data_IF_004092384138
#
_entry.id   IF_004092384138
#
_cell.length_a   1.000
_cell.length_b   1.000
_cell.length_c   1.000
_cell.angle_alpha   90.00
_cell.angle_beta   90.00
_cell.angle_gamma   90.00
#
_symmetry.space_group_name_H-M   'P 1'
#
loop_
_entity.id
_entity.type
_entity.pdbx_description
1 polymer ?
#
# COMPACT_ATOMS: atom_id res chain seq x y z
N UNK A 1 2.42 21.46 17.11
CA UNK A 1 1.79 21.60 15.24
C UNK A 1 0.94 20.69 15.12
N UNK A 2 2.06 19.43 14.75
CA UNK A 2 1.73 18.65 14.42
C UNK A 2 0.69 17.59 14.69
N UNK A 3 -0.02 17.67 16.06
CA UNK A 3 -1.25 16.88 15.94
C UNK A 3 -2.73 17.81 15.41
N UNK A 4 -2.48 19.17 14.77
CA UNK A 4 -3.36 19.66 13.97
C UNK A 4 -3.68 19.42 12.65
N UNK A 5 -2.25 18.34 11.72
CA UNK A 5 -2.42 17.76 10.62
C UNK A 5 -3.68 16.87 10.56
N UNK A 6 -4.01 16.35 12.10
CA UNK A 6 -4.99 14.80 11.74
C UNK A 6 -6.60 15.67 11.57
N UNK A 7 -6.45 17.26 12.16
CA UNK A 7 -7.64 18.09 12.28
C UNK A 7 -8.01 18.98 10.34
N UNK A 8 -7.02 19.12 9.75
CA UNK A 8 -7.36 19.75 8.63
C UNK A 8 -8.18 18.94 7.94
N UNK A 9 -9.51 20.12 7.42
CA UNK A 9 -10.43 19.05 6.49
C UNK A 9 -9.61 18.46 4.88
N UNK A 10 -9.81 17.93 4.65
CA UNK A 10 -10.05 16.75 3.63
C UNK A 10 -9.73 18.13 2.08
N UNK A 11 -10.20 19.14 1.98
CA UNK A 11 -10.53 20.05 0.91
C UNK A 11 -9.04 21.29 0.70
N UNK A 12 -8.34 21.06 2.50
CA UNK A 12 -7.68 22.25 2.87
C UNK A 12 -6.08 21.18 2.32
N UNK A 13 -6.32 20.30 2.14
CA UNK A 13 -4.61 19.89 1.84
C UNK A 13 -4.70 19.99 0.30
N UNK A 14 -3.24 19.57 0.53
CA UNK A 14 -2.82 20.17 -1.06
C UNK A 14 -2.64 18.47 -1.69
N UNK A 15 -2.90 18.64 -3.16
CA UNK A 15 -3.07 17.69 -3.47
C UNK A 15 -1.95 16.33 -3.36
N UNK A 16 -0.58 16.75 -3.08
CA UNK A 16 -0.01 15.45 -2.76
C UNK A 16 -0.22 15.53 -1.11
N UNK A 17 -0.35 15.97 -0.14
CA UNK A 17 -1.13 15.25 1.30
C UNK A 17 -2.26 14.55 0.84
N UNK A 18 -3.14 14.90 0.03
CA UNK A 18 -4.61 14.25 -0.25
C UNK A 18 -4.06 12.48 -0.47
N UNK A 19 -3.13 12.68 -1.79
CA UNK A 19 -2.93 11.03 -2.42
C UNK A 19 -2.17 10.43 -1.09
N UNK A 20 -1.09 11.28 -0.34
CA UNK A 20 0.13 10.26 0.91
C UNK A 20 -1.31 10.14 2.11
N UNK A 21 -2.38 10.83 2.49
CA UNK A 21 -3.41 10.66 2.90
C UNK A 21 -4.16 9.22 2.91
N UNK A 22 -4.72 9.66 1.46
CA UNK A 22 -5.44 8.12 0.79
C UNK A 22 -4.57 6.86 0.64
N UNK A 23 -3.12 6.82 0.34
CA UNK A 23 -2.29 5.62 0.50
C UNK A 23 -1.93 5.05 1.58
N UNK A 24 -2.07 6.14 2.72
CA UNK A 24 -2.20 5.34 4.34
C UNK A 24 -3.10 4.99 3.96
N UNK A 25 -4.63 4.96 4.16
CA UNK A 25 -5.88 4.14 4.39
C UNK A 25 -5.63 3.23 3.74
N UNK A 26 -5.20 3.33 2.54
CA UNK A 26 -5.68 2.17 1.66
C UNK A 26 -4.63 0.99 1.84
N UNK A 27 -3.42 1.10 2.63
CA UNK A 27 -2.55 0.30 3.09
C UNK A 27 -2.97 0.05 4.37
N UNK A 28 -3.81 0.37 5.49
CA UNK A 28 -4.30 0.48 6.40
C UNK A 28 -5.32 -0.61 6.35
N UNK A 29 -6.10 -0.80 5.01
CA UNK A 29 -7.19 -1.24 5.08
C UNK A 29 -6.89 -2.71 4.15
N UNK A 30 -5.29 -3.01 3.63
CA UNK A 30 -5.11 -3.70 3.26
C UNK A 30 -4.57 -4.92 4.49
N UNK A 31 -3.88 -4.18 5.31
CA UNK A 31 -3.48 -4.83 6.50
C UNK A 31 -4.71 -5.18 7.13
N UNK A 32 -5.77 -4.60 7.29
CA UNK A 32 -7.14 -5.08 8.14
C UNK A 32 -7.19 -6.31 7.31
N UNK A 33 -7.81 -6.37 5.92
CA UNK A 33 -7.87 -7.92 5.39
C UNK A 33 -7.17 -8.91 5.46
N UNK A 34 -5.69 -8.44 5.39
CA UNK A 34 -4.84 -9.83 5.41
C UNK A 34 -5.06 -10.17 6.93
N UNK A 35 -5.19 -9.51 8.26
CA UNK A 35 -5.55 -10.12 9.72
C UNK A 35 -6.44 -11.11 9.39
N UNK A 36 -7.82 -10.59 8.55
CA UNK A 36 -8.87 -11.08 8.63
C UNK A 36 -9.00 -12.23 7.63
N UNK A 37 -7.96 -12.16 6.84
CA UNK A 37 -7.55 -13.53 5.73
C UNK A 37 -7.22 -14.67 6.74
N UNK A 38 -6.21 -14.32 7.37
CA UNK A 38 -5.25 -15.65 8.42
C UNK A 38 -6.73 -15.73 9.77
N UNK A 39 -6.86 -14.99 9.97
CA UNK A 39 -8.31 -15.85 11.11
C UNK A 39 -8.92 -16.63 10.67
N UNK A 40 -9.55 -16.11 9.65
CA UNK A 40 -10.93 -17.26 9.25
C UNK A 40 -10.29 -18.04 7.64
N UNK A 41 -8.92 -18.37 7.76
CA UNK A 41 -8.37 -19.16 6.93
C UNK A 41 -8.45 -18.81 5.56
N UNK A 42 -9.30 -18.13 5.10
CA UNK A 42 -10.22 -17.50 3.63
C UNK A 42 -8.68 -16.73 2.96
N UNK A 43 -7.87 -17.98 2.08
CA UNK A 43 -6.94 -17.40 1.27
C UNK A 43 -6.93 -17.46 -0.16
N UNK A 44 -7.96 -18.12 -0.54
CA UNK A 44 -8.22 -18.39 -1.81
C UNK A 44 -9.62 -17.92 -2.61
N UNK A 45 -9.43 -16.96 -3.75
CA UNK A 45 -10.77 -16.29 -4.22
C UNK A 45 -10.92 -15.50 -2.94
N UNK A 46 -10.01 -14.89 -2.31
CA UNK A 46 -10.79 -13.60 -1.64
C UNK A 46 -10.44 -12.40 -2.25
N UNK A 47 -12.40 -12.17 -2.55
CA UNK A 47 -12.51 -10.99 -3.21
C UNK A 47 -12.00 -9.52 -2.45
N UNK A 48 -11.82 -9.48 -1.05
CA UNK A 48 -12.44 -8.53 -0.68
C UNK A 48 -10.64 -8.31 -0.65
N UNK A 49 -9.97 -9.29 -0.51
CA UNK A 49 -7.91 -9.07 -0.89
C UNK A 49 -7.53 -8.30 -1.92
N UNK A 50 -8.84 -8.72 -3.25
CA UNK A 50 -7.96 -8.80 -4.19
C UNK A 50 -8.61 -7.02 -4.39
N UNK A 51 -9.71 -6.51 -4.12
CA UNK A 51 -10.16 -5.82 -3.82
C UNK A 51 -8.98 -4.41 -3.58
N UNK A 52 -8.73 -4.78 -2.37
CA UNK A 52 -7.87 -3.63 -1.36
C UNK A 52 -6.47 -3.86 -2.15
N UNK A 53 -6.03 -4.58 -2.71
CA UNK A 53 -4.69 -4.97 -3.53
C UNK A 53 -5.08 -3.92 -4.53
N UNK A 54 -5.93 -4.08 -5.30
CA UNK A 54 -6.82 -2.70 -6.20
C UNK A 54 -6.57 -1.76 -5.88
N UNK A 55 -7.23 -1.39 -4.58
CA UNK A 55 -6.94 0.17 -4.23
C UNK A 55 -5.71 0.65 -3.84
N UNK A 56 -4.90 0.01 -3.56
CA UNK A 56 -3.44 0.20 -3.18
C UNK A 56 -2.23 0.26 -4.38
N UNK A 57 -3.01 -0.75 -5.18
CA UNK A 57 -2.27 -0.10 -6.74
C UNK A 57 -2.39 0.92 -7.34
N UNK A 58 -3.96 1.12 -7.35
CA UNK A 58 -4.64 2.78 -7.95
C UNK A 58 -3.97 3.53 -7.44
N UNK A 59 -3.42 3.85 -5.91
CA UNK A 59 -2.56 4.36 -4.99
C UNK A 59 -1.10 5.09 -5.71
N UNK A 60 -0.51 3.58 -5.81
CA UNK A 60 0.68 3.28 -6.56
C UNK A 60 1.01 3.98 -7.78
N UNK A 61 0.02 3.77 -8.47
CA UNK A 61 -0.08 4.44 -10.06
C UNK A 61 -0.24 5.81 -9.76
N UNK A 62 -0.65 6.00 -9.12
CA UNK A 62 -0.73 7.49 -8.89
C UNK A 62 0.61 8.55 -8.42
N UNK A 63 0.77 8.09 -7.29
CA UNK A 63 2.58 8.29 -6.69
C UNK A 63 3.17 8.69 -7.97
N UNK A 64 3.46 7.71 -8.77
CA UNK A 64 3.93 7.51 -9.75
C UNK A 64 3.49 8.76 -11.18
N UNK A 65 2.27 9.41 -10.96
CA UNK A 65 1.51 9.81 -11.94
C UNK A 65 1.88 11.27 -11.67
N UNK A 66 2.42 11.62 -10.35
CA UNK A 66 2.30 13.19 -10.05
C UNK A 66 3.87 13.21 -9.67
N UNK A 67 4.59 12.25 -10.14
CA UNK A 67 6.38 12.05 -9.98
C UNK A 67 6.50 12.08 -8.64
N UNK A 68 6.08 11.13 -7.73
CA UNK A 68 6.29 10.88 -6.31
C UNK A 68 7.36 9.54 -6.40
N UNK A 69 7.56 8.86 -7.35
CA UNK A 69 8.10 7.70 -7.25
C UNK A 69 8.57 7.15 -8.64
N UNK A 70 9.98 6.77 -8.86
CA UNK A 70 9.98 6.13 -10.54
C UNK A 70 9.70 4.61 -10.48
N UNK A 71 9.05 4.23 -11.53
CA UNK A 71 8.78 2.74 -11.76
C UNK A 71 9.90 1.66 -11.64
N UNK A 72 11.17 2.71 -12.53
CA UNK A 72 12.69 1.70 -13.00
C UNK A 72 13.07 1.41 -11.39
N UNK A 73 12.76 2.28 -10.37
CA UNK A 73 13.46 2.58 -9.21
C UNK A 73 12.65 1.45 -8.58
N UNK A 74 11.22 1.12 -8.90
CA UNK A 74 10.29 0.39 -7.79
C UNK A 74 10.35 -1.10 -8.12
N UNK A 75 10.98 -1.30 -9.61
CA UNK A 75 11.05 -2.50 -10.03
C UNK A 75 12.55 -2.69 -9.47
N UNK A 76 13.48 -2.40 -9.19
CA UNK A 76 14.85 -2.58 -8.48
C UNK A 76 14.32 -2.78 -6.95
N UNK A 77 13.45 -2.38 -6.40
CA UNK A 77 13.53 -2.39 -4.80
C UNK A 77 12.62 -3.56 -4.83
N UNK A 78 11.67 -4.40 -5.89
CA UNK A 78 11.12 -5.28 -5.82
C UNK A 78 12.32 -6.46 -5.56
N UNK A 79 12.97 -6.40 -6.78
CA UNK A 79 14.28 -7.20 -6.84
C UNK A 79 14.61 -7.39 -5.78
N UNK A 80 15.36 -6.20 -5.04
CA UNK A 80 16.22 -6.89 -3.62
C UNK A 80 14.75 -6.99 -2.90
N UNK A 81 13.87 -7.09 -2.89
CA UNK A 81 13.05 -7.49 -1.42
C UNK A 81 13.24 -8.70 -1.90
N UNK A 82 12.82 -9.61 -3.14
CA UNK A 82 12.68 -11.51 -3.30
C UNK A 82 14.05 -11.95 -2.80
N UNK A 83 15.36 -11.05 -3.08
CA UNK A 83 16.80 -11.69 -2.75
C UNK A 83 17.03 -11.62 -1.27
N UNK A 84 16.14 -10.62 -0.50
CA UNK A 84 15.90 -11.01 1.16
C UNK A 84 15.16 -11.71 1.52
N UNK A 85 14.03 -11.82 0.87
CA UNK A 85 13.15 -13.18 1.57
C UNK A 85 13.69 -14.68 1.32
N UNK A 86 14.48 -14.40 0.08
CA UNK A 86 15.28 -15.85 0.54
C UNK A 86 16.18 -15.94 1.51
N UNK A 87 16.31 -15.66 2.39
CA UNK A 87 17.12 -15.81 3.11
C UNK A 87 16.62 -16.09 4.71
N UNK A 88 15.00 -15.64 4.67
CA UNK A 88 14.63 -16.04 5.84
C UNK A 88 13.03 -16.25 5.72
N UNK A 89 12.28 -16.41 4.74
CA UNK A 89 11.22 -16.58 4.20
C UNK A 89 11.46 -17.69 3.11
N UNK A 90 10.01 -18.31 3.37
CA UNK A 90 10.01 -19.89 2.53
C UNK A 90 9.18 -19.55 1.23
N UNK A 91 8.71 -18.16 0.54
CA UNK A 91 7.81 -17.49 0.15
C UNK A 91 8.59 -17.24 -1.43
N UNK A 92 10.08 -17.02 -1.41
CA UNK A 92 11.15 -17.41 -2.89
C UNK A 92 11.73 -18.68 -2.62
N UNK A 93 11.94 -19.62 -4.19
CA UNK A 93 12.78 -20.57 -3.93
C UNK A 93 14.00 -19.96 -4.98
#
# INVERSE_FOLDING_TARGET
MDGDTNNIPFYLMDKLQELLTITMEECGELIQVCSKSIRKEHYHDNKELTEEVGDVLCMIELLHDYDLISWDEVEERVLVKKDKLKQWSDLIE
#
